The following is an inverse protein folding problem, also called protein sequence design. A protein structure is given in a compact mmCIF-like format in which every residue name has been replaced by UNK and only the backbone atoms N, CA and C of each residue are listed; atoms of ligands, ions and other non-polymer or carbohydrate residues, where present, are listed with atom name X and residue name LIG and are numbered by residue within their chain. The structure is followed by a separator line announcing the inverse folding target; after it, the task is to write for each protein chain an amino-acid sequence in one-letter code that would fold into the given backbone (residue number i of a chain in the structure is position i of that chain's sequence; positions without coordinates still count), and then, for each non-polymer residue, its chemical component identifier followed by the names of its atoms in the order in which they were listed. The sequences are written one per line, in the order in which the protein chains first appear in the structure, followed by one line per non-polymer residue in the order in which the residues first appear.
data_IF_695607691711
#
_entry.id   IF_695607691711
#
_cell.length_a   1.000
_cell.length_b   1.000
_cell.length_c   1.000
_cell.angle_alpha   90.00
_cell.angle_beta   90.00
_cell.angle_gamma   90.00
#
_symmetry.space_group_name_H-M   'P 1'
#
loop_
_entity.id
_entity.type
_entity.pdbx_description
1 polymer ?
#
# COMPACT_ATOMS: atom_id res chain seq x y z
N UNK A 1 -40.47 -9.41 8.73
CA UNK A 1 -40.08 -8.99 7.32
C UNK A 1 -39.47 -9.91 6.31
N UNK A 2 -40.76 -10.35 5.33
CA UNK A 2 -39.72 -11.24 3.81
C UNK A 2 -39.21 -10.03 2.98
N UNK A 3 -37.93 -10.09 2.31
CA UNK A 3 -37.93 -9.59 1.50
C UNK A 3 -37.35 -10.22 0.10
N UNK A 4 -38.35 -10.10 -0.87
CA UNK A 4 -38.19 -10.78 -1.84
C UNK A 4 -37.12 -11.03 -2.18
N UNK A 5 -36.70 -11.96 -3.31
CA UNK A 5 -35.37 -12.17 -4.46
C UNK A 5 -35.35 -10.58 -5.08
N UNK A 6 -34.26 -10.48 -5.47
CA UNK A 6 -33.81 -9.24 -6.44
C UNK A 6 -34.04 -7.84 -5.66
N UNK A 7 -34.60 -7.84 -4.27
CA UNK A 7 -35.23 -6.57 -3.55
C UNK A 7 -33.34 -5.98 -3.44
N UNK A 8 -33.12 -4.53 -3.78
CA UNK A 8 -32.07 -3.66 -3.96
C UNK A 8 -31.81 -3.61 -2.62
N UNK A 9 -30.38 -3.74 -2.36
CA UNK A 9 -30.18 -3.46 -0.69
C UNK A 9 -28.87 -2.74 -1.54
N UNK A 10 -28.69 -1.41 -0.35
CA UNK A 10 -27.84 -0.20 -0.53
C UNK A 10 -26.61 -0.45 0.89
N UNK A 11 -25.70 0.10 1.43
CA UNK A 11 -24.73 0.15 1.86
C UNK A 11 -23.62 0.91 1.79
N UNK A 12 -22.96 1.17 2.49
CA UNK A 12 -21.74 1.63 2.46
C UNK A 12 -20.43 0.99 2.54
N UNK A 13 -19.50 1.03 1.81
CA UNK A 13 -18.64 0.02 1.80
C UNK A 13 -16.76 0.41 2.55
N UNK A 14 -16.20 -0.38 2.58
CA UNK A 14 -14.56 0.42 3.36
C UNK A 14 -13.99 -1.19 2.41
N UNK A 15 -12.70 -0.84 2.12
CA UNK A 15 -12.00 -2.05 1.74
C UNK A 15 -10.73 -2.19 3.06
N UNK A 16 -10.36 -3.10 3.91
CA UNK A 16 -9.75 -3.42 4.63
C UNK A 16 -9.00 -4.60 4.38
N UNK A 17 -7.29 -4.41 3.98
CA UNK A 17 -6.75 -5.64 3.55
C UNK A 17 -7.92 -5.98 2.53
N UNK A 18 -7.37 -7.49 2.56
CA UNK A 18 -8.44 -8.39 1.35
C UNK A 18 -9.61 -8.34 1.51
N UNK A 19 -10.29 -7.55 2.39
CA UNK A 19 -11.51 -7.65 2.86
C UNK A 19 -12.57 -5.97 2.17
N UNK A 20 -13.70 -6.66 1.87
CA UNK A 20 -14.67 -5.18 1.78
C UNK A 20 -15.82 -5.17 3.18
N UNK A 21 -15.60 -4.64 4.21
CA UNK A 21 -16.63 -4.29 4.95
C UNK A 21 -17.75 -3.95 4.09
N UNK A 22 -19.09 -4.07 4.89
CA UNK A 22 -20.38 -3.49 4.37
C UNK A 22 -21.00 -2.90 5.28
N UNK A 23 -21.55 -1.72 5.43
CA UNK A 23 -22.53 -1.32 6.20
C UNK A 23 -23.61 -1.39 5.66
N UNK A 24 -24.72 -2.39 5.73
CA UNK A 24 -26.28 -2.21 5.23
C UNK A 24 -26.82 -1.34 6.27
N UNK A 25 -27.36 -0.35 5.93
CA UNK A 25 -28.31 0.61 6.87
C UNK A 25 -29.70 1.15 6.49
N UNK A 26 -29.72 0.50 5.40
CA UNK A 26 -30.93 0.48 4.40
C UNK A 26 -31.93 -0.53 3.08
N UNK A 27 -32.81 -0.81 2.97
CA UNK A 27 -33.27 -1.74 2.33
C UNK A 27 -34.00 -0.82 1.51
N UNK A 28 -34.42 -1.18 0.36
CA UNK A 28 -35.49 -0.61 -0.90
C UNK A 28 -36.23 -1.76 -1.03
N UNK A 29 -38.17 -1.41 -0.73
CA UNK A 29 -38.74 -2.34 -0.97
C UNK A 29 -40.10 -1.52 -1.41
N UNK A 30 -40.47 -1.74 -2.93
CA UNK A 30 -41.58 -1.15 -3.55
C UNK A 30 -41.28 0.59 -3.28
N UNK A 31 -40.54 0.75 -3.34
CA UNK A 31 -40.31 2.65 -3.00
C UNK A 31 -40.17 2.97 -1.79
N UNK A 32 -39.91 2.33 -0.48
CA UNK A 32 -39.99 2.43 0.49
C UNK A 32 -38.46 2.49 1.26
N UNK A 33 -37.97 3.29 1.86
CA UNK A 33 -36.63 2.83 2.30
C UNK A 33 -37.16 2.18 4.01
N UNK A 34 -37.29 1.26 4.25
CA UNK A 34 -36.43 0.15 4.91
C UNK A 34 -34.98 0.38 6.16
N UNK A 35 -35.21 0.96 7.20
CA UNK A 35 -33.81 1.34 8.25
C UNK A 35 -33.64 -0.53 8.70
N UNK A 36 -31.98 -0.27 8.44
CA UNK A 36 -32.41 -1.85 9.09
C UNK A 36 -30.28 -1.83 9.35
N UNK A 37 -30.18 -2.94 10.22
CA UNK A 37 -28.78 -3.22 10.58
C UNK A 37 -28.51 -4.78 10.06
N UNK A 38 -27.63 -4.54 9.42
CA UNK A 38 -27.50 -6.03 8.73
C UNK A 38 -25.88 -5.89 8.39
N UNK A 39 -25.04 -7.41 8.88
CA UNK A 39 -23.76 -7.58 8.43
C UNK A 39 -23.39 -8.22 7.20
N UNK A 40 -22.58 -8.21 6.48
CA UNK A 40 -22.66 -8.85 4.96
C UNK A 40 -21.63 -10.29 5.54
N UNK A 41 -21.79 -11.22 4.82
CA UNK A 41 -20.68 -12.38 5.20
C UNK A 41 -20.91 -12.77 3.81
N UNK A 42 -19.60 -13.37 3.72
CA UNK A 42 -18.88 -14.13 2.41
C UNK A 42 -19.66 -15.18 2.18
N UNK A 43 -19.70 -16.18 1.52
CA UNK A 43 -19.96 -17.45 0.78
C UNK A 43 -19.15 -18.42 2.04
N UNK A 44 -17.94 -17.71 2.29
CA UNK A 44 -17.09 -18.95 3.06
C UNK A 44 -17.79 -18.38 4.59
N UNK A 45 -18.41 -17.90 4.99
CA UNK A 45 -18.97 -17.20 6.60
C UNK A 45 -17.98 -16.46 7.38
N UNK A 46 -16.78 -15.75 6.81
CA UNK A 46 -16.50 -14.68 7.10
C UNK A 46 -17.31 -13.69 7.13
N UNK A 47 -16.97 -12.33 8.05
CA UNK A 47 -17.36 -10.80 7.87
C UNK A 47 -16.42 -10.23 7.05
N UNK A 48 -17.31 -9.97 5.49
CA UNK A 48 -17.28 -8.70 4.56
C UNK A 48 -16.70 -9.90 3.03
N UNK A 49 -17.01 -9.29 2.03
CA UNK A 49 -16.59 -9.71 0.66
C UNK A 49 -15.01 -9.71 0.70
N UNK A 50 -14.40 -11.06 0.34
CA UNK A 50 -13.42 -11.11 -0.43
C UNK A 50 -13.10 -10.23 -1.81
N UNK A 51 -11.97 -9.38 -1.75
CA UNK A 51 -11.24 -8.47 -2.22
C UNK A 51 -9.96 -9.24 -2.57
N UNK A 52 -9.28 -9.90 -3.85
CA UNK A 52 -7.65 -10.62 -3.49
C UNK A 52 -7.35 -9.40 -3.83
N UNK A 53 -5.98 -9.25 -3.40
CA UNK A 53 -5.39 -8.16 -3.98
C UNK A 53 -4.97 -8.71 -5.43
N UNK A 54 -4.54 -8.02 -6.48
CA UNK A 54 -3.76 -8.44 -7.63
C UNK A 54 -2.59 -8.48 -7.89
N UNK A 55 -1.69 -9.62 -7.69
CA UNK A 55 -0.13 -9.77 -8.07
C UNK A 55 0.28 -8.67 -8.15
N UNK A 56 -0.15 -8.03 -9.38
CA UNK A 56 0.52 -6.74 -10.18
C UNK A 56 0.55 -5.40 -8.68
N UNK A 57 -0.33 -5.37 -7.90
CA UNK A 57 -0.57 -4.28 -6.75
C UNK A 57 0.88 -5.12 -5.69
N UNK A 58 0.50 -6.21 -5.45
CA UNK A 58 1.33 -6.99 -4.38
C UNK A 58 3.07 -6.72 -4.85
N UNK A 59 3.18 -6.64 -6.18
CA UNK A 59 4.47 -6.87 -6.74
C UNK A 59 4.80 -5.09 -6.99
N UNK A 60 3.92 -4.04 -7.15
CA UNK A 60 4.30 -2.83 -6.96
C UNK A 60 4.40 -2.22 -5.48
N UNK A 61 4.01 -3.45 -4.39
CA UNK A 61 3.97 -2.46 -3.06
C UNK A 61 5.36 -2.89 -2.30
N UNK A 62 5.82 -4.24 -3.10
CA UNK A 62 6.97 -4.71 -2.66
C UNK A 62 8.21 -4.34 -3.58
N UNK A 63 8.13 -4.10 -4.67
CA UNK A 63 8.91 -3.23 -5.55
C UNK A 63 9.04 -1.61 -5.25
N UNK A 64 8.19 -0.94 -4.21
CA UNK A 64 8.07 0.19 -3.62
C UNK A 64 8.83 0.10 -1.81
N UNK A 65 8.46 -1.53 -1.63
CA UNK A 65 8.90 -1.53 0.00
C UNK A 65 11.06 -1.69 -0.25
N UNK A 66 10.58 -2.77 -1.16
CA UNK A 66 12.14 -2.39 -1.41
C UNK A 66 13.40 -1.55 -1.94
N UNK A 67 12.85 -1.10 -2.96
CA UNK A 67 13.01 0.74 -3.42
C UNK A 67 13.35 1.54 -1.97
N UNK A 68 12.26 1.81 -1.04
CA UNK A 68 12.64 2.75 0.26
C UNK A 68 13.37 1.78 1.21
N UNK A 69 13.75 0.54 1.34
CA UNK A 69 14.51 0.10 2.01
C UNK A 69 16.15 -0.01 1.34
N UNK A 70 16.07 0.12 0.20
CA UNK A 70 17.56 0.40 -0.41
C UNK A 70 18.17 1.87 -0.46
N UNK A 71 16.90 2.58 -0.41
CA UNK A 71 17.12 4.14 -0.26
C UNK A 71 18.22 4.76 1.29
N UNK A 72 17.77 3.95 1.93
CA UNK A 72 18.99 3.81 3.54
C UNK A 72 20.27 3.47 3.75
N UNK A 73 20.35 2.37 2.75
CA UNK A 73 21.90 1.64 2.66
C UNK A 73 23.13 2.42 1.51
N UNK A 74 22.50 3.25 0.82
CA UNK A 74 23.29 3.84 -1.11
C UNK A 74 23.82 5.18 -0.55
N UNK A 75 23.93 5.85 0.82
CA UNK A 75 25.17 7.06 1.08
C UNK A 75 26.29 6.42 1.61
N UNK A 76 26.46 5.06 0.78
CA UNK A 76 28.05 4.96 1.30
C UNK A 76 29.15 4.38 0.29
N UNK A 77 28.46 5.34 -1.02
CA UNK A 77 29.37 5.51 -2.74
C UNK A 77 30.02 7.53 -2.60
N UNK A 78 29.53 8.02 -1.30
CA UNK A 78 29.96 9.80 -1.48
C UNK A 78 31.63 9.56 -0.78
N UNK A 79 32.07 8.64 0.35
CA UNK A 79 33.64 8.52 0.25
C UNK A 79 34.45 7.97 -0.03
N UNK A 80 34.21 7.92 -1.57
CA UNK A 80 35.12 7.27 -2.14
C UNK A 80 35.84 8.35 -3.16
N UNK A 81 34.87 9.08 -3.72
CA UNK A 81 35.27 9.54 -4.65
C UNK A 81 36.20 11.26 -4.56
N UNK A 82 35.85 11.59 -3.51
CA UNK A 82 36.47 13.07 -3.05
C UNK A 82 37.51 12.91 -2.19
N UNK A 83 37.57 11.20 -1.33
CA UNK A 83 38.93 11.25 -0.73
C UNK A 83 40.28 10.67 -1.62
N UNK A 84 39.63 10.05 -2.42
CA UNK A 84 40.60 9.31 -3.54
C UNK A 84 41.46 10.99 -4.46
N UNK A 85 40.58 11.93 -4.86
CA UNK A 85 41.40 13.11 -5.27
C UNK A 85 42.17 13.99 -4.30
N UNK A 86 41.57 13.85 -2.92
CA UNK A 86 42.35 14.69 -1.91
C UNK A 86 43.81 14.01 -1.76
N UNK A 87 43.90 12.59 -2.04
CA UNK A 87 45.40 11.73 -1.93
C UNK A 87 46.37 12.35 -2.83
N UNK A 88 45.80 12.38 -4.20
CA UNK A 88 46.80 12.74 -5.30
C UNK A 88 47.04 14.76 -5.47
N UNK A 89 46.36 15.39 -4.67
CA UNK A 89 46.90 16.98 -3.83
C UNK A 89 47.66 16.57 -3.06
N UNK A 90 47.45 16.03 -2.00
CA UNK A 90 48.36 16.13 -0.92
C UNK A 90 49.44 15.82 -1.35
N UNK A 91 49.93 14.67 -2.35
CA UNK A 91 51.48 14.06 -2.96
C UNK A 91 52.06 15.16 -3.69
N UNK A 92 51.00 16.18 -4.74
CA UNK A 92 51.58 16.93 -5.52
C UNK A 92 51.78 18.37 -5.37
N UNK A 93 51.13 18.31 -3.80
CA UNK A 93 52.10 19.65 -2.86
C UNK A 93 52.80 19.44 -1.83
N UNK A 94 53.21 18.34 -1.73
CA UNK A 94 54.76 17.87 -1.06
C UNK A 94 55.85 18.05 -1.50
N UNK A 95 56.33 17.82 -3.06
CA UNK A 95 57.27 17.45 -4.04
C UNK A 95 57.79 18.89 -4.31
N UNK A 96 57.12 19.84 -4.29
CA UNK A 96 57.12 21.50 -5.16
C UNK A 96 58.25 22.33 -4.58
N UNK A 97 58.77 21.48 -3.09
CA UNK A 97 59.80 23.03 -2.53
C UNK A 97 60.98 22.39 -2.21
N UNK A 98 61.67 21.89 -2.43
CA UNK A 98 63.13 21.96 -2.02
C UNK A 98 64.27 21.94 -3.46
N UNK A 99 64.80 23.03 -3.59
CA UNK A 99 66.09 23.45 -4.35
C UNK A 99 67.19 22.30 -3.61
#
# INVERSE_FOLDING_TARGET
VIVPKNSLVSGSAKVQGERLDILVSSLEYAGNIIPVELAVYDSDGQKGLSVPSSLEQEAAKEAMANIGAGLGTSISFAQSAGQQVAMDITRGLMQGGSQ
#
